data_IF_281335803193
#
_entry.id   IF_281335803193
#
_cell.length_a   1.000
_cell.length_b   1.000
_cell.length_c   1.000
_cell.angle_alpha   90.00
_cell.angle_beta   90.00
_cell.angle_gamma   90.00
#
_symmetry.space_group_name_H-M   'P 1'
#
loop_
_entity.id
_entity.type
_entity.pdbx_description
1 polymer ?
#
# COMPACT_ATOMS: atom_id res chain seq x y z
N UNK A 1 -40.29 -34.82 -6.04
CA UNK A 1 -41.21 -33.35 -6.05
C UNK A 1 -41.03 -33.14 -4.02
N UNK A 2 -39.91 -32.60 -4.29
CA UNK A 2 -39.84 -31.38 -2.70
C UNK A 2 -38.69 -30.29 -2.73
N UNK A 3 -39.12 -28.59 -3.29
CA UNK A 3 -38.11 -28.04 -3.80
C UNK A 3 -37.03 -27.50 -2.57
N UNK A 4 -35.45 -26.96 -3.04
CA UNK A 4 -34.76 -26.99 -2.62
C UNK A 4 -34.70 -25.44 -2.75
N UNK A 5 -35.07 -24.34 -2.25
CA UNK A 5 -35.24 -23.16 -1.91
C UNK A 5 -33.48 -22.25 -2.26
N UNK A 6 -33.19 -21.65 -3.12
CA UNK A 6 -31.84 -21.13 -3.62
C UNK A 6 -31.74 -20.25 -2.61
N UNK A 7 -30.31 -19.69 -1.61
CA UNK A 7 -30.62 -18.39 -1.43
C UNK A 7 -30.44 -17.31 -2.05
N UNK A 8 -31.05 -16.41 -2.05
CA UNK A 8 -30.62 -15.33 -2.72
C UNK A 8 -29.91 -13.87 -2.70
N UNK A 9 -29.15 -14.59 -2.69
CA UNK A 9 -27.88 -13.14 -2.16
C UNK A 9 -27.14 -12.59 -3.87
N UNK A 10 -27.80 -13.14 -5.07
CA UNK A 10 -27.40 -13.11 -6.34
C UNK A 10 -28.04 -11.86 -6.79
N UNK A 11 -27.75 -10.66 -6.42
CA UNK A 11 -27.75 -9.31 -6.43
C UNK A 11 -27.13 -8.27 -6.29
N UNK A 12 -26.20 -7.40 -7.01
CA UNK A 12 -25.70 -6.05 -6.83
C UNK A 12 -24.13 -5.98 -6.91
N UNK A 13 -23.24 -5.52 -7.40
CA UNK A 13 -23.49 -4.87 -8.96
C UNK A 13 -22.25 -4.49 -9.53
N UNK A 14 -22.15 -4.69 -10.44
CA UNK A 14 -21.04 -4.48 -10.94
C UNK A 14 -20.03 -3.52 -10.76
N UNK A 15 -19.23 -3.61 -10.04
CA UNK A 15 -17.65 -2.30 -9.36
C UNK A 15 -17.13 -2.31 -10.36
N UNK A 16 -17.94 -1.34 -11.67
CA UNK A 16 -16.93 -0.07 -12.31
C UNK A 16 -15.80 0.28 -11.86
N UNK A 17 -14.72 0.35 -12.16
CA UNK A 17 -13.63 1.25 -11.51
C UNK A 17 -13.66 2.62 -12.06
N UNK A 18 -13.90 3.20 -10.72
CA UNK A 18 -13.90 4.50 -10.84
C UNK A 18 -13.03 5.38 -11.82
N UNK A 19 -13.41 6.01 -13.18
CA UNK A 19 -12.42 6.32 -14.66
C UNK A 19 -11.83 7.41 -13.75
N UNK A 20 -10.24 7.51 -14.01
CA UNK A 20 -9.34 8.20 -13.54
C UNK A 20 -9.48 9.59 -14.28
N UNK A 21 -10.69 10.37 -14.09
CA UNK A 21 -10.59 11.50 -14.84
C UNK A 21 -10.93 12.43 -13.73
N UNK A 22 -10.20 12.98 -12.88
CA UNK A 22 -9.62 14.11 -12.27
C UNK A 22 -8.38 14.54 -12.05
N UNK A 23 -7.74 14.47 -12.96
CA UNK A 23 -6.62 15.45 -12.74
C UNK A 23 -6.75 16.46 -12.17
N UNK A 24 -5.61 17.05 -11.33
CA UNK A 24 -5.57 18.25 -11.22
C UNK A 24 -4.88 19.21 -12.36
N UNK A 25 -6.22 20.31 -12.99
CA UNK A 25 -5.22 21.03 -14.59
C UNK A 25 -4.12 21.84 -13.32
N UNK A 26 -2.70 21.45 -14.38
CA UNK A 26 -1.99 22.19 -14.11
C UNK A 26 -2.38 23.45 -15.06
N UNK A 27 -2.70 24.28 -13.93
CA UNK A 27 -3.00 25.78 -14.19
C UNK A 27 -1.65 26.69 -14.28
N UNK A 28 -0.86 26.54 -15.51
CA UNK A 28 0.08 27.51 -16.32
C UNK A 28 -0.59 29.10 -15.90
N UNK A 29 0.67 29.32 -14.15
CA UNK A 29 0.83 30.40 -14.55
C UNK A 29 2.20 30.62 -14.65
N UNK A 30 2.58 31.92 -15.38
CA UNK A 30 3.24 32.24 -16.09
C UNK A 30 4.41 32.87 -14.79
N UNK A 31 5.66 32.43 -15.17
CA UNK A 31 6.77 32.96 -14.45
C UNK A 31 7.00 34.28 -15.22
N UNK A 32 6.92 35.97 -14.33
CA UNK A 32 7.59 36.61 -14.74
C UNK A 32 7.46 37.52 -13.93
N UNK A 33 8.30 38.26 -13.23
CA UNK A 33 8.30 39.57 -12.40
C UNK A 33 8.40 39.01 -10.98
N UNK A 34 9.25 39.48 -9.72
CA UNK A 34 9.94 40.72 -9.54
C UNK A 34 11.19 40.08 -9.01
N UNK A 35 12.29 39.47 -9.01
CA UNK A 35 13.62 40.56 -8.97
C UNK A 35 13.47 41.39 -7.84
N UNK A 36 14.17 40.83 -6.76
CA UNK A 36 14.47 41.49 -5.03
C UNK A 36 15.05 40.44 -4.39
N UNK A 37 16.21 40.23 -4.61
CA UNK A 37 17.06 39.88 -3.36
C UNK A 37 18.27 39.36 -3.80
N UNK A 38 18.80 40.55 -4.96
CA UNK A 38 20.16 40.19 -5.64
C UNK A 38 20.51 42.23 -4.72
N UNK A 39 20.67 42.51 -3.91
CA UNK A 39 21.48 43.75 -3.81
C UNK A 39 21.77 43.43 -2.05
N UNK A 40 23.08 42.90 -1.70
CA UNK A 40 23.96 43.49 -0.38
C UNK A 40 25.74 41.86 -0.67
N UNK A 41 26.03 42.14 -1.39
CA UNK A 41 27.54 41.80 -1.07
C UNK A 41 27.94 42.36 -2.09
N UNK A 42 28.46 43.81 -2.46
CA UNK A 42 29.90 44.27 -2.99
C UNK A 42 30.55 44.97 -1.66
N UNK A 43 32.00 44.87 -1.57
CA UNK A 43 33.28 45.15 -1.54
C UNK A 43 33.42 45.11 0.10
N UNK A 44 34.29 44.00 0.23
CA UNK A 44 35.47 44.24 0.73
C UNK A 44 36.57 43.09 0.77
N UNK A 45 37.81 43.39 -0.86
CA UNK A 45 38.99 42.69 -0.34
C UNK A 45 39.77 41.55 1.08
N UNK A 46 39.88 40.48 0.23
CA UNK A 46 40.96 39.98 1.20
C UNK A 46 41.03 38.23 0.63
N UNK A 47 42.14 38.20 -0.29
CA UNK A 47 42.95 37.35 -0.55
C UNK A 47 42.57 35.95 -0.65
N UNK A 48 43.54 35.30 -1.50
CA UNK A 48 43.29 33.64 -2.25
C UNK A 48 43.01 32.92 -0.93
N UNK A 49 42.37 31.64 -1.29
CA UNK A 49 42.50 30.17 -0.64
C UNK A 49 41.48 29.41 -1.12
N UNK A 50 42.00 28.27 -1.70
CA UNK A 50 41.63 26.94 -2.00
C UNK A 50 39.83 26.72 -1.85
N UNK A 51 39.71 25.54 -2.87
CA UNK A 51 38.59 24.57 -2.58
C UNK A 51 37.25 24.84 -3.27
N UNK A 52 37.77 24.82 -4.64
CA UNK A 52 37.08 23.82 -5.80
C UNK A 52 36.69 22.65 -5.61
N UNK A 53 35.82 22.17 -4.55
CA UNK A 53 35.46 20.79 -4.22
C UNK A 53 34.08 21.02 -3.63
N UNK A 54 33.11 20.61 -3.90
CA UNK A 54 31.77 20.51 -3.30
C UNK A 54 30.91 21.31 -3.48
N UNK A 55 30.38 21.44 -5.37
CA UNK A 55 29.22 22.03 -5.69
C UNK A 55 28.05 20.30 -5.82
N UNK A 56 28.01 19.07 -5.49
CA UNK A 56 27.36 18.01 -5.24
C UNK A 56 26.60 17.51 -4.11
N UNK A 57 27.15 17.89 -2.26
CA UNK A 57 27.50 17.10 -1.64
C UNK A 57 26.05 18.02 -0.56
N UNK A 58 25.49 18.70 -1.40
CA UNK A 58 24.17 19.97 -0.34
C UNK A 58 22.84 19.41 -0.56
N UNK A 59 22.69 18.42 -0.57
CA UNK A 59 21.37 17.86 -1.44
C UNK A 59 20.97 16.78 -1.26
N UNK A 60 21.29 16.10 -0.10
CA UNK A 60 21.52 14.54 0.42
C UNK A 60 21.02 14.91 1.83
N UNK A 61 19.88 15.83 1.84
CA UNK A 61 18.48 15.79 3.06
C UNK A 61 17.82 14.77 3.20
N UNK A 62 18.14 13.50 3.93
CA UNK A 62 17.87 12.21 4.41
C UNK A 62 16.22 12.67 4.77
N UNK A 63 15.45 12.27 4.78
CA UNK A 63 13.86 12.85 4.78
C UNK A 63 13.78 11.72 5.67
N UNK A 64 13.06 12.18 6.84
CA UNK A 64 12.82 11.45 7.94
C UNK A 64 12.16 9.85 7.52
N UNK A 65 11.50 9.29 8.09
CA UNK A 65 10.62 8.08 7.86
C UNK A 65 8.86 8.71 7.91
N UNK A 66 9.01 9.59 9.11
CA UNK A 66 8.24 10.12 9.54
C UNK A 66 7.57 11.42 8.29
N UNK A 67 8.79 11.95 7.94
CA UNK A 67 8.53 12.99 6.87
C UNK A 67 7.70 12.63 5.50
N UNK A 68 8.48 11.36 5.41
CA UNK A 68 7.82 10.85 4.21
C UNK A 68 6.66 10.28 4.02
N UNK A 69 6.25 9.35 5.45
CA UNK A 69 5.07 9.09 5.07
C UNK A 69 3.60 10.03 5.74
N UNK A 70 4.55 11.36 6.12
CA UNK A 70 3.53 12.45 6.12
C UNK A 70 3.05 13.10 5.00
N UNK A 71 4.52 12.78 4.29
CA UNK A 71 3.95 13.58 2.59
C UNK A 71 3.08 12.20 1.51
N UNK A 72 3.39 11.18 1.90
CA UNK A 72 2.60 9.80 1.04
C UNK A 72 1.21 10.33 1.82
N UNK A 73 1.08 10.00 2.83
CA UNK A 73 -0.23 10.00 3.30
C UNK A 73 -1.14 11.54 2.88
N UNK A 74 -0.82 12.63 2.72
CA UNK A 74 -1.72 13.73 2.90
C UNK A 74 -1.63 13.55 1.14
N UNK A 75 -1.19 13.29 0.20
CA UNK A 75 -1.53 13.31 -1.29
C UNK A 75 -2.08 11.93 -1.52
N UNK A 76 -2.10 10.38 -0.97
CA UNK A 76 -2.22 9.65 -1.05
C UNK A 76 -3.00 8.47 0.21
N UNK A 77 -4.25 8.48 0.10
CA UNK A 77 -5.31 7.43 0.44
C UNK A 77 -4.73 6.06 0.49
N UNK A 78 -3.63 5.66 1.67
CA UNK A 78 -3.27 4.28 1.84
C UNK A 78 -3.57 3.46 2.90
N UNK A 79 -4.46 2.36 3.35
CA UNK A 79 -4.41 1.26 4.15
C UNK A 79 -3.33 0.75 4.79
N UNK A 80 -3.09 0.50 6.02
CA UNK A 80 -2.55 0.23 6.81
C UNK A 80 -1.36 -0.63 6.23
N UNK A 81 -2.05 -2.01 5.81
CA UNK A 81 -0.80 -2.98 5.21
C UNK A 81 -0.23 -2.75 3.74
N UNK A 82 -0.67 -1.01 2.95
CA UNK A 82 -0.16 -0.44 2.08
C UNK A 82 1.13 0.69 2.28
N UNK A 83 0.40 0.93 3.37
CA UNK A 83 1.81 2.01 4.10
C UNK A 83 2.97 1.10 4.73
N UNK A 84 2.18 0.28 5.93
CA UNK A 84 3.44 -0.50 6.05
C UNK A 84 4.57 -0.89 5.32
N UNK A 85 3.59 -1.85 4.06
CA UNK A 85 4.80 -2.52 2.97
C UNK A 85 5.88 -1.58 2.05
N UNK A 86 5.67 -0.50 2.47
CA UNK A 86 6.45 0.64 2.00
C UNK A 86 8.02 0.49 2.82
N UNK A 87 7.81 0.29 4.16
CA UNK A 87 9.29 -0.13 4.84
C UNK A 87 9.24 -1.25 5.56
N UNK A 88 9.20 -2.37 4.48
CA UNK A 88 8.71 -3.88 5.37
C UNK A 88 10.35 -4.06 5.27
N UNK A 89 11.14 -4.13 4.58
CA UNK A 89 12.49 -4.47 5.29
C UNK A 89 13.56 -3.44 6.08
N UNK A 90 12.94 -2.65 6.73
CA UNK A 90 13.77 -1.54 8.10
C UNK A 90 13.34 -2.94 9.04
N UNK A 91 12.38 -3.60 9.21
CA UNK A 91 11.79 -4.70 10.02
C UNK A 91 11.59 -5.33 9.46
N UNK A 92 11.67 -6.95 9.97
CA UNK A 92 11.27 -8.20 9.54
C UNK A 92 10.08 -9.02 10.31
N UNK A 93 10.09 -8.15 12.38
CA UNK A 93 9.32 -8.48 13.09
C UNK A 93 8.30 -8.47 13.02
N UNK A 94 7.46 -6.99 12.61
CA UNK A 94 6.53 -7.06 12.46
C UNK A 94 5.31 -7.45 11.68
N UNK A 95 3.89 -7.31 11.14
CA UNK A 95 3.40 -7.44 10.40
C UNK A 95 3.29 -5.98 9.54
N UNK A 96 3.09 -6.02 7.86
CA UNK A 96 3.04 -4.53 7.53
C UNK A 96 1.72 -4.06 7.65
N UNK A 97 0.77 -4.59 8.06
CA UNK A 97 -0.41 -3.98 8.73
C UNK A 97 -0.46 -3.21 10.28
N UNK A 98 0.67 -4.39 11.13
CA UNK A 98 0.71 -3.23 12.47
C UNK A 98 1.83 -2.12 12.06
N UNK A 99 2.46 -2.09 11.15
CA UNK A 99 4.00 -1.29 10.68
C UNK A 99 3.13 -0.03 10.73
N UNK A 100 2.06 -0.25 9.81
CA UNK A 100 1.34 1.10 9.23
C UNK A 100 0.15 1.42 9.23
N UNK A 101 -0.32 1.16 10.81
CA UNK A 101 -0.95 1.52 11.76
C UNK A 101 -0.30 2.14 12.99
N UNK A 102 0.73 1.81 13.09
CA UNK A 102 1.89 2.19 14.37
C UNK A 102 2.41 3.66 13.03
N UNK A 103 2.89 3.85 11.86
CA UNK A 103 3.29 4.91 11.41
C UNK A 103 2.00 5.69 11.68
N UNK A 104 0.75 5.74 11.23
CA UNK A 104 -0.23 6.42 11.36
C UNK A 104 -0.32 6.90 12.95
N UNK A 105 -0.53 6.39 13.62
CA UNK A 105 -0.54 6.87 14.54
C UNK A 105 0.41 7.90 15.51
N UNK A 106 1.60 7.39 15.01
CA UNK A 106 2.94 8.55 15.35
C UNK A 106 2.35 9.87 14.62
N UNK A 107 1.93 9.79 13.18
CA UNK A 107 1.37 11.12 12.61
C UNK A 107 0.30 11.46 13.41
N UNK A 108 -0.45 11.11 13.77
CA UNK A 108 -1.78 11.54 14.83
C UNK A 108 -1.24 12.30 16.08
N UNK A 109 -0.52 11.71 16.54
CA UNK A 109 0.22 12.26 18.05
C UNK A 109 0.92 13.51 17.44
N UNK A 110 1.92 13.48 16.20
CA UNK A 110 2.65 14.41 15.57
C UNK A 110 1.30 15.55 15.61
N UNK A 111 0.54 14.92 15.01
CA UNK A 111 -0.54 15.94 14.46
C UNK A 111 -1.25 17.01 15.82
N UNK A 112 -1.36 16.03 16.84
CA UNK A 112 -1.99 16.50 18.29
C UNK A 112 -1.16 17.48 18.93
N UNK A 113 0.30 17.04 19.17
CA UNK A 113 1.70 17.55 19.57
C UNK A 113 1.59 19.42 18.71
N UNK A 114 1.00 19.42 17.39
CA UNK A 114 1.43 20.47 16.70
C UNK A 114 0.12 21.06 16.61
N UNK A 115 -1.10 20.73 16.91
CA UNK A 115 -2.40 21.36 17.03
C UNK A 115 -2.34 22.81 17.91
N UNK A 116 -1.75 23.19 18.67
CA UNK A 116 -1.60 24.32 19.43
C UNK A 116 -0.78 25.45 18.79
N UNK A 117 0.05 25.22 18.20
CA UNK A 117 1.18 25.88 17.33
C UNK A 117 1.14 25.94 15.84
N UNK A 118 0.48 25.23 14.89
CA UNK A 118 0.40 24.96 13.77
C UNK A 118 -0.65 24.59 13.50
N UNK A 119 -2.32 24.92 13.94
CA UNK A 119 -3.37 24.14 13.87
C UNK A 119 -4.20 23.86 12.66
N UNK A 120 -3.74 25.01 11.12
CA UNK A 120 -4.06 24.50 10.27
C UNK A 120 -3.49 23.42 9.81
N UNK A 121 -2.21 23.38 9.93
CA UNK A 121 -1.16 21.55 8.90
C UNK A 121 -1.80 20.81 9.99
N UNK A 122 -1.80 21.18 11.09
CA UNK A 122 -2.86 19.57 12.26
C UNK A 122 -3.66 19.06 11.94
N UNK A 123 -4.54 20.05 11.05
CA UNK A 123 -5.86 19.77 10.44
C UNK A 123 -5.69 18.90 9.44
N UNK A 124 -4.64 19.01 8.41
CA UNK A 124 -4.76 19.08 7.25
C UNK A 124 -4.34 17.83 7.76
N UNK A 125 -3.58 17.01 8.06
CA UNK A 125 -2.63 15.62 8.40
C UNK A 125 -3.65 14.75 9.10
N UNK A 126 -4.85 14.91 9.94
CA UNK A 126 -5.43 14.72 10.48
C UNK A 126 -6.65 14.46 9.41
N UNK A 127 -6.75 14.95 8.77
CA UNK A 127 -7.80 14.91 7.70
C UNK A 127 -7.50 13.91 6.93
N UNK A 128 -5.94 13.93 6.59
CA UNK A 128 -5.75 13.20 5.56
C UNK A 128 -5.50 11.56 5.95
N UNK A 129 -5.39 11.34 7.15
CA UNK A 129 -5.35 10.16 7.68
C UNK A 129 -6.53 9.69 8.08
N UNK A 130 -7.89 10.32 8.43
CA UNK A 130 -8.63 9.79 8.47
C UNK A 130 -9.75 9.27 6.98
N UNK A 131 -9.19 10.40 5.78
CA UNK A 131 -9.53 10.03 4.30
C UNK A 131 -9.17 8.65 4.18
N UNK A 132 -8.05 8.31 4.87
CA UNK A 132 -7.11 7.10 4.92
C UNK A 132 -7.72 5.90 5.25
N UNK A 133 -8.76 6.08 6.17
CA UNK A 133 -9.48 4.97 6.62
C UNK A 133 -9.15 4.62 7.93
N UNK A 134 -8.31 5.30 8.50
CA UNK A 134 -7.25 5.43 10.24
C UNK A 134 -8.27 6.26 10.96
N UNK A 135 -9.41 5.41 11.46
CA UNK A 135 -10.52 5.64 12.58
C UNK A 135 -9.98 6.61 13.59
N UNK A 136 -9.23 6.18 14.92
CA UNK A 136 -9.24 6.77 15.70
C UNK A 136 -8.53 8.77 15.52
N UNK A 137 -8.19 9.08 13.83
CA UNK A 137 -8.83 10.79 13.66
C UNK A 137 -9.53 10.76 13.88
N UNK A 138 -11.22 10.58 13.94
CA UNK A 138 -12.27 10.83 13.56
C UNK A 138 -12.92 11.43 14.80
N UNK A 139 -12.21 10.82 16.01
CA UNK A 139 -12.68 11.44 17.08
C UNK A 139 -12.05 12.67 17.84
N UNK A 140 -10.98 13.14 17.00
CA UNK A 140 -9.84 14.23 17.55
C UNK A 140 -10.66 14.98 16.64
N UNK A 141 -10.88 14.87 15.42
CA UNK A 141 -11.68 15.71 14.55
C UNK A 141 -12.49 16.08 14.90
N UNK A 142 -13.75 15.07 15.23
CA UNK A 142 -14.81 15.87 15.84
C UNK A 142 -14.40 17.03 16.92
N UNK A 143 -13.78 17.30 17.90
CA UNK A 143 -13.24 17.72 19.22
C UNK A 143 -12.81 19.30 18.16
N UNK A 144 -11.87 18.92 16.88
CA UNK A 144 -11.26 20.36 16.57
C UNK A 144 -12.37 21.10 15.47
N UNK A 145 -13.69 20.68 15.20
CA UNK A 145 -14.73 21.13 14.29
C UNK A 145 -16.05 20.00 14.52
N UNK A 146 -16.84 20.88 14.49
CA UNK A 146 -18.70 20.06 15.28
C UNK A 146 -18.97 19.71 13.41
N UNK A 147 -18.82 20.22 12.70
CA UNK A 147 -19.63 19.92 11.05
C UNK A 147 -18.17 19.70 10.26
N UNK A 148 -17.96 18.38 10.28
CA UNK A 148 -17.16 17.92 8.95
C UNK A 148 -17.77 16.53 8.21
N UNK A 149 -18.09 16.65 7.33
CA UNK A 149 -18.16 15.47 6.43
C UNK A 149 -16.26 15.00 5.67
N UNK A 150 -16.52 13.91 6.46
CA UNK A 150 -15.03 12.79 6.08
C UNK A 150 -15.38 11.89 5.13
N UNK A 151 -15.58 11.51 4.05
CA UNK A 151 -14.97 10.52 3.32
C UNK A 151 -13.97 9.59 3.21
N UNK A 152 -14.13 8.74 3.58
CA UNK A 152 -12.95 7.77 3.53
C UNK A 152 -12.84 7.29 2.15
N UNK A 153 -11.69 7.53 1.31
CA UNK A 153 -11.13 6.93 0.11
C UNK A 153 -10.80 5.70 0.18
N UNK A 154 -10.90 5.11 -1.24
CA UNK A 154 -10.44 3.47 -0.98
C UNK A 154 -8.94 3.93 -1.43
N UNK A 155 -8.14 2.69 -1.13
CA UNK A 155 -6.58 2.62 -1.18
C UNK A 155 -6.33 2.89 -1.91
N UNK A 156 -4.76 3.86 -2.36
CA UNK A 156 -4.47 4.31 -3.71
C UNK A 156 -3.84 3.42 -4.91
N UNK A 157 -3.30 1.97 -3.42
CA UNK A 157 -2.78 0.83 -4.21
C UNK A 157 -3.69 -0.44 -4.58
N UNK A 158 -4.23 -0.53 -3.53
CA UNK A 158 -4.78 -1.80 -3.52
C UNK A 158 -6.53 -1.49 -3.32
N UNK A 159 -7.14 -0.79 -3.67
CA UNK A 159 -8.46 -0.11 -3.82
C UNK A 159 -9.52 -1.07 -2.80
N UNK A 160 -8.52 -1.23 -1.35
CA UNK A 160 -9.49 -2.21 -0.05
C UNK A 160 -9.27 -3.53 -0.41
N UNK A 161 -8.41 -4.21 -1.46
CA UNK A 161 -8.48 -5.95 -1.73
C UNK A 161 -7.87 -5.99 -0.70
N UNK A 162 -7.11 -5.73 0.27
CA UNK A 162 -6.09 -6.24 1.39
C UNK A 162 -7.18 -6.64 2.59
N UNK A 163 -7.98 -6.32 2.71
CA UNK A 163 -8.63 -6.08 3.75
C UNK A 163 -10.06 -7.88 3.38
N UNK A 164 -10.10 -8.36 1.90
CA UNK A 164 -10.80 -9.15 1.48
C UNK A 164 -9.48 -10.83 1.76
N UNK A 165 -8.23 -10.58 2.36
CA UNK A 165 -7.25 -11.65 1.40
C UNK A 165 -7.86 -12.60 2.56
N UNK A 166 -8.86 -12.34 3.56
CA UNK A 166 -9.18 -14.29 3.84
C UNK A 166 -10.51 -14.52 3.09
N UNK A 167 -11.09 -13.63 2.94
CA UNK A 167 -11.97 -14.27 2.00
C UNK A 167 -11.42 -15.20 0.45
N UNK A 168 -10.44 -14.39 0.09
CA UNK A 168 -9.59 -14.79 -1.17
C UNK A 168 -8.98 -16.17 -0.52
N UNK A 169 -8.24 -16.33 0.91
CA UNK A 169 -8.14 -17.65 1.19
C UNK A 169 -8.74 -18.69 1.60
N UNK A 170 -10.15 -18.69 1.89
CA UNK A 170 -11.63 -19.27 1.65
C UNK A 170 -11.55 -19.74 0.44
N UNK A 171 -11.97 -18.64 -0.31
CA UNK A 171 -12.27 -19.51 -1.69
C UNK A 171 -11.10 -20.12 -2.37
N UNK A 172 -9.66 -19.94 -2.15
CA UNK A 172 -8.46 -21.00 -2.44
C UNK A 172 -8.44 -22.39 -2.01
N UNK A 173 -8.78 -22.28 -0.81
CA UNK A 173 -8.71 -23.94 0.09
C UNK A 173 -10.15 -24.66 -0.98
N UNK A 174 -11.10 -23.85 -0.76
CA UNK A 174 -12.30 -24.60 -1.16
C UNK A 174 -12.57 -24.97 -2.86
N UNK A 175 -11.38 -24.40 -3.59
CA UNK A 175 -11.47 -24.35 -4.85
C UNK A 175 -9.94 -25.68 -5.03
N UNK A 176 -9.73 -26.50 -4.05
CA UNK A 176 -9.05 -27.40 -4.01
C UNK A 176 -10.00 -28.88 -4.35
N UNK A 177 -11.04 -28.54 -3.61
CA UNK A 177 -12.46 -29.80 -4.02
C UNK A 177 -11.64 -31.55 -2.93
N UNK A 178 -11.48 -32.18 -3.60
CA UNK A 178 -11.10 -33.84 -2.89
C UNK A 178 -9.56 -34.09 -3.54
N UNK A 179 -9.21 -32.87 -3.90
CA UNK A 179 -8.08 -33.35 -4.71
C UNK A 179 -7.10 -33.58 -3.63
N UNK A 180 -6.12 -34.60 -3.34
CA UNK A 180 -4.97 -35.24 -2.73
C UNK A 180 -4.01 -34.62 -3.06
N UNK A 181 -3.32 -33.71 -1.81
CA UNK A 181 -2.10 -32.89 -2.23
C UNK A 181 -1.10 -33.33 -1.21
N UNK A 182 0.00 -33.12 -0.98
CA UNK A 182 1.10 -33.04 0.41
C UNK A 182 1.43 -31.49 0.30
N UNK A 183 2.02 -30.81 -1.04
CA UNK A 183 2.43 -29.54 -1.43
C UNK A 183 1.55 -28.88 -2.05
N UNK A 184 1.34 -27.37 -1.64
CA UNK A 184 0.70 -26.39 -2.62
C UNK A 184 1.90 -24.91 -2.56
N UNK A 185 1.21 -24.46 -3.47
CA UNK A 185 2.24 -22.93 -4.04
C UNK A 185 1.05 -21.93 -3.97
N UNK A 186 0.88 -20.59 -3.24
CA UNK A 186 0.02 -19.81 -3.57
C UNK A 186 0.52 -18.81 -4.60
N UNK A 187 0.10 -18.48 -5.37
CA UNK A 187 0.67 -17.56 -6.58
C UNK A 187 -0.62 -16.58 -6.91
N UNK A 188 -0.34 -15.48 -7.45
CA UNK A 188 -1.66 -14.00 -8.00
C UNK A 188 -1.49 -13.66 -8.78
N UNK A 189 -2.54 -13.47 -9.72
CA UNK A 189 -2.61 -12.58 -10.69
C UNK A 189 -3.00 -11.40 -10.39
N UNK A 190 -2.13 -10.15 -10.31
CA UNK A 190 -2.48 -8.42 -9.99
C UNK A 190 -3.23 -7.99 -11.30
N UNK A 191 -3.50 -6.78 -11.19
CA UNK A 191 -4.26 -5.47 -11.86
C UNK A 191 -3.21 -4.94 -12.50
N UNK A 192 -3.11 -4.87 -13.40
CA UNK A 192 -1.62 -3.34 -13.71
C UNK A 192 -2.05 -2.70 -13.56
N UNK A 193 -3.01 -2.05 -13.45
CA UNK A 193 -3.14 -0.54 -12.04
C UNK A 193 -2.77 -0.94 -11.10
N UNK A 194 -2.60 -1.71 -10.11
CA UNK A 194 -2.05 -1.81 -8.66
C UNK A 194 -0.52 -1.97 -8.87
N UNK A 195 -0.04 -2.74 -9.78
CA UNK A 195 1.37 -2.53 -9.94
C UNK A 195 2.16 -1.47 -10.57
N UNK A 196 1.21 -0.42 -11.54
CA UNK A 196 1.31 0.52 -12.02
C UNK A 196 1.64 1.91 -10.73
N UNK A 197 0.80 1.48 -9.85
CA UNK A 197 -0.13 2.40 -8.64
C UNK A 197 1.76 2.00 -7.65
N UNK A 198 1.93 1.01 -7.58
CA UNK A 198 2.78 0.85 -6.65
C UNK A 198 4.11 1.39 -6.89
N UNK A 199 4.39 1.11 -8.64
CA UNK A 199 5.60 1.97 -8.98
C UNK A 199 6.16 2.97 -8.87
N UNK A 200 4.90 3.90 -9.62
CA UNK A 200 4.79 5.17 -9.31
C UNK A 200 4.88 5.69 -8.00
N UNK A 201 4.43 5.06 -6.79
CA UNK A 201 4.27 5.97 -5.33
C UNK A 201 6.01 5.43 -5.21
N UNK A 202 6.71 4.45 -5.12
CA UNK A 202 7.85 3.74 -4.70
C UNK A 202 9.07 4.83 -5.37
N UNK A 203 8.82 4.87 -6.75
CA UNK A 203 9.79 5.99 -7.74
C UNK A 203 9.38 7.38 -7.37
N UNK A 204 8.33 7.92 -7.07
CA UNK A 204 8.29 9.78 -6.29
C UNK A 204 9.02 9.58 -4.47
N UNK A 205 8.74 9.10 -3.95
CA UNK A 205 8.71 8.81 -2.40
C UNK A 205 10.35 8.05 -2.23
N UNK A 206 10.92 7.73 -3.71
CA UNK A 206 11.90 6.95 -3.54
C UNK A 206 12.35 6.02 -2.57
N UNK A 207 11.51 5.20 -2.32
CA UNK A 207 10.76 4.25 -0.96
C UNK A 207 11.61 2.87 -1.36
N UNK A 208 12.88 2.55 -0.90
CA UNK A 208 14.08 2.20 -1.35
C UNK A 208 13.53 0.47 -0.32
N UNK A 209 12.70 0.88 0.68
CA UNK A 209 12.63 -0.38 1.45
C UNK A 209 11.14 -1.17 1.30
N UNK A 210 10.70 -0.61 0.52
CA UNK A 210 9.16 -1.25 -0.11
C UNK A 210 9.09 -2.75 -0.21
N UNK A 211 8.50 -3.42 -0.07
CA UNK A 211 8.32 -4.94 -0.45
C UNK A 211 7.08 -4.36 -1.50
N UNK A 212 6.89 -5.49 -2.82
CA UNK A 212 5.82 -5.60 -3.32
C UNK A 212 4.45 -6.20 -3.08
N UNK A 213 3.56 -6.02 -3.30
CA UNK A 213 2.24 -6.03 -3.08
C UNK A 213 2.35 -7.48 -3.49
N UNK A 214 2.17 -7.62 -4.58
CA UNK A 214 2.50 -9.38 -4.36
C UNK A 214 3.18 -10.49 -3.73
N UNK A 215 3.99 -9.97 -3.39
CA UNK A 215 4.34 -11.02 -2.18
C UNK A 215 3.89 -10.84 -0.89
N UNK A 216 3.19 -9.62 -0.54
CA UNK A 216 2.80 -9.82 0.63
C UNK A 216 1.46 -10.46 0.31
N UNK A 217 0.63 -10.43 -0.72
CA UNK A 217 -0.52 -10.85 -0.94
C UNK A 217 -0.56 -12.76 -0.68
N UNK A 218 0.41 -13.04 -1.42
CA UNK A 218 0.69 -14.27 -1.25
C UNK A 218 1.47 -15.17 -0.35
N UNK A 219 2.22 -14.10 0.95
CA UNK A 219 2.71 -14.47 2.04
C UNK A 219 1.33 -14.97 3.17
N UNK A 220 0.61 -13.86 2.69
CA UNK A 220 -0.41 -13.68 3.69
C UNK A 220 -2.02 -14.49 3.62
N UNK A 221 -2.26 -15.06 2.33
CA UNK A 221 -2.83 -16.07 2.09
C UNK A 221 -2.16 -17.46 1.83
N UNK A 222 -0.93 -17.55 2.19
CA UNK A 222 -0.30 -18.97 2.23
C UNK A 222 -0.39 -19.27 3.78
N UNK A 223 -0.18 -17.91 4.41
CA UNK A 223 -0.11 -18.04 6.24
C UNK A 223 -1.66 -18.54 6.49
N UNK A 224 -2.47 -18.09 5.90
CA UNK A 224 -4.08 -18.00 6.07
C UNK A 224 -4.46 -19.57 5.98
N UNK A 225 -4.05 -20.37 4.55
CA UNK A 225 -4.05 -21.84 4.29
C UNK A 225 -3.34 -22.56 4.79
N UNK A 226 -2.32 -22.38 5.88
CA UNK A 226 -1.48 -23.46 6.37
C UNK A 226 -2.40 -23.32 8.35
N UNK A 227 -2.45 -21.93 7.90
CA UNK A 227 -3.74 -22.56 9.59
C UNK A 227 -4.96 -22.77 9.40
N UNK A 228 -5.63 -23.01 8.08
CA UNK A 228 -6.73 -23.86 8.04
C UNK A 228 -6.64 -25.11 7.51
N UNK A 229 -5.34 -25.64 6.81
CA UNK A 229 -5.31 -26.78 6.28
C UNK A 229 -4.35 -27.33 6.46
N UNK A 230 -4.11 -28.63 6.78
CA UNK A 230 -2.35 -29.55 7.32
C UNK A 230 -1.82 -29.40 6.12
N UNK A 231 -1.47 -28.37 5.12
CA UNK A 231 -1.05 -28.49 3.55
C UNK A 231 0.37 -28.26 3.97
N UNK A 232 1.27 -28.43 3.23
CA UNK A 232 2.42 -27.56 3.57
C UNK A 232 3.25 -27.05 2.00
N UNK A 233 3.43 -25.22 2.50
CA UNK A 233 3.89 -24.49 1.39
C UNK A 233 5.49 -25.12 0.85
N UNK A 234 4.95 -25.34 -0.57
CA UNK A 234 6.44 -25.19 -0.72
C UNK A 234 6.39 -24.96 -2.31
N UNK A 235 7.54 -23.80 -2.78
CA UNK A 235 8.01 -23.19 -3.18
C UNK A 235 8.75 -23.52 -4.75
N UNK A 236 9.44 -24.48 -4.52
CA UNK A 236 10.14 -25.27 -5.61
C UNK A 236 9.33 -26.55 -6.36
N UNK A 237 8.64 -27.27 -5.35
CA UNK A 237 8.30 -28.39 -5.76
C UNK A 237 6.75 -28.48 -5.63
N UNK A 238 5.89 -27.66 -5.77
CA UNK A 238 4.34 -28.06 -5.08
C UNK A 238 3.70 -29.26 -5.55
N UNK A 239 2.63 -29.73 -5.28
CA UNK A 239 1.61 -30.60 -6.38
C UNK A 239 1.29 -29.89 -6.79
N UNK A 240 0.52 -28.59 -6.03
CA UNK A 240 -0.68 -27.68 -6.90
C UNK A 240 -0.23 -26.63 -6.43
N UNK A 241 -0.21 -25.77 -7.81
CA UNK A 241 -0.45 -24.73 -7.72
C UNK A 241 -1.92 -23.26 -7.86
N UNK A 242 -1.89 -22.70 -6.55
CA UNK A 242 -3.39 -21.77 -6.57
C UNK A 242 -2.97 -20.66 -6.97
N UNK A 243 -3.77 -20.16 -8.28
CA UNK A 243 -3.13 -19.21 -8.58
C UNK A 243 -4.56 -18.04 -8.81
N UNK A 244 -4.62 -16.80 -7.16
CA UNK A 244 -5.42 -15.75 -7.05
C UNK A 244 -5.81 -15.01 -7.90
N UNK A 245 -6.70 -14.87 -8.96
CA UNK A 245 -7.01 -13.49 -9.60
C UNK A 245 -7.38 -12.07 -8.53
N UNK A 246 -6.76 -10.91 -8.76
CA UNK A 246 -7.21 -9.97 -8.05
C UNK A 246 -7.96 -9.01 -9.09
N UNK A 247 -8.97 -8.02 -8.50
CA UNK A 247 -9.24 -8.21 -6.89
C UNK A 247 -10.76 -9.12 -6.82
N UNK A 248 -10.93 -10.34 -8.13
CA UNK A 248 -12.35 -10.81 -8.26
C UNK A 248 -12.53 -12.27 -7.27
N UNK A 249 -10.92 -12.64 -6.82
CA UNK A 249 -10.96 -13.72 -5.98
C UNK A 249 -11.25 -14.84 -6.77
N UNK A 250 -11.00 -14.90 -7.75
CA UNK A 250 -11.26 -16.31 -8.48
C UNK A 250 -10.09 -16.95 -8.80
N UNK A 251 -10.15 -18.34 -8.42
CA UNK A 251 -9.06 -19.20 -8.41
C UNK A 251 -9.02 -20.44 -9.42
N UNK A 252 -7.62 -19.90 -10.43
CA UNK A 252 -6.91 -21.25 -10.60
C UNK A 252 -6.34 -22.31 -9.98
N UNK A 253 -6.67 -23.05 -10.55
CA UNK A 253 -5.86 -24.86 -9.99
C UNK A 253 -5.06 -25.38 -10.73
N UNK A 254 -3.65 -25.62 -10.91
CA UNK A 254 -2.68 -25.96 -11.33
C UNK A 254 -2.16 -27.40 -11.22
N UNK A 255 -2.85 -28.38 -11.37
CA UNK A 255 -2.18 -29.53 -11.05
C UNK A 255 -0.67 -30.08 -11.20
N UNK A 256 0.14 -30.57 -10.91
CA UNK A 256 1.09 -30.50 -11.49
C UNK A 256 1.87 -32.04 -11.68
N UNK A 257 2.25 -32.36 -13.17
CA UNK A 257 2.24 -33.89 -13.39
C UNK A 257 3.12 -33.94 -12.69
N UNK A 258 2.43 -35.23 -12.38
CA UNK A 258 3.39 -36.59 -11.60
C UNK A 258 4.53 -37.39 -12.81
N UNK A 259 5.89 -37.24 -12.87
CA UNK A 259 6.11 -38.57 -13.85
C UNK A 259 6.97 -39.98 -13.01
N UNK A 260 6.33 -40.61 -13.86
CA UNK A 260 6.60 -42.10 -14.11
C UNK A 260 7.57 -42.55 -14.54
N UNK A 261 8.48 -43.27 -14.16
CA UNK A 261 10.17 -43.73 -14.86
C UNK A 261 9.78 -45.52 -14.61
N UNK A 262 9.62 -46.15 -15.91
CA UNK A 262 9.52 -47.40 -15.99
C UNK A 262 10.68 -47.67 -16.74
N UNK A 263 11.68 -49.38 -16.77
CA UNK A 263 12.07 -50.14 -17.64
C UNK A 263 11.46 -50.58 -18.35
N UNK A 264 11.01 -51.01 -19.04
CA UNK A 264 10.54 -52.89 -20.32
C UNK A 264 11.35 -53.20 -20.32
N UNK A 265 11.36 -54.00 -20.40
CA UNK A 265 12.04 -55.69 -21.12
C UNK A 265 11.51 -56.48 -22.30
#
# INVERSE_FOLDING_TARGET
MKGRTRPSWIRRGSGAWPRVRDRPRETSRNCSSSSIWLAACSRSSGEAGSLGGECWARYDMKMDIMEICGEVISEYALCDSCLGRQFASLDRTFGNKEKGRALKMMLHMQAQMHASTKRKDAFRSLKALAESGYEPCLATLRKMRRKLDIVTRPCYICSGFMDRLEEFSLKAINSLGDVECSTIMIGCKMPLQVEESEDELKARYKLRHGENIRYEVTREIGKRIQALADKRMDKLRPDITLIVRLPEGDVEVNINPVFFKGRYR
#
